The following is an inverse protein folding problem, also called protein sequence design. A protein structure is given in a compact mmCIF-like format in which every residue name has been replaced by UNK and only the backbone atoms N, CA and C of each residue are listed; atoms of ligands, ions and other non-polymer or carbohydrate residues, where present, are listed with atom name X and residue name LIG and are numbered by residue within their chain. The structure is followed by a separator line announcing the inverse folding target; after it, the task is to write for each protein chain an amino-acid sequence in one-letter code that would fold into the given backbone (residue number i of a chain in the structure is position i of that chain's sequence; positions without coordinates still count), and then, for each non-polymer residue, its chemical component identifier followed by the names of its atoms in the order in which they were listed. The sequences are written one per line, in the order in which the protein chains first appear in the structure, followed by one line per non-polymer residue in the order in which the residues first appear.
data_IF_212351411817
#
_entry.id   IF_212351411817
#
_cell.length_a   1.000
_cell.length_b   1.000
_cell.length_c   1.000
_cell.angle_alpha   90.00
_cell.angle_beta   90.00
_cell.angle_gamma   90.00
#
_symmetry.space_group_name_H-M   'P 1'
#
loop_
_entity.id
_entity.type
_entity.pdbx_description
1 polymer ?
#
# COMPACT_ATOMS: atom_id res chain seq x y z
N UNK A 1 -14.03 13.35 3.24
CA UNK A 1 -13.75 13.11 4.49
C UNK A 1 -13.37 11.57 4.51
N UNK A 2 -12.49 10.50 4.46
CA UNK A 2 -12.34 9.20 4.47
C UNK A 2 -12.71 8.65 5.68
N UNK A 3 -13.30 7.15 5.06
CA UNK A 3 -13.60 6.35 6.12
C UNK A 3 -12.85 5.31 6.33
N UNK A 4 -12.85 4.93 8.00
CA UNK A 4 -11.70 3.75 7.98
C UNK A 4 -12.43 3.33 8.96
N UNK A 5 -11.93 2.08 8.48
CA UNK A 5 -12.80 0.82 9.72
C UNK A 5 -12.22 -0.62 9.42
N UNK A 6 -12.02 -1.82 10.53
CA UNK A 6 -11.53 -2.86 10.42
C UNK A 6 -12.71 -3.84 9.67
N UNK A 7 -11.97 -4.22 8.80
CA UNK A 7 -12.76 -5.59 7.40
C UNK A 7 -13.10 -6.40 8.16
N UNK A 8 -13.24 -6.97 9.18
CA UNK A 8 -13.71 -8.15 9.59
C UNK A 8 -15.21 -7.76 10.59
N UNK A 9 -15.00 -6.49 10.60
CA UNK A 9 -15.85 -5.90 11.46
C UNK A 9 -17.45 -5.88 10.97
N UNK A 10 -17.11 -5.83 9.29
CA UNK A 10 -18.10 -6.04 8.05
C UNK A 10 -18.30 -6.95 7.79
N UNK A 11 -19.05 -8.05 7.91
CA UNK A 11 -19.13 -9.56 7.49
C UNK A 11 -19.23 -9.45 6.02
N UNK A 12 -20.64 -8.75 5.50
CA UNK A 12 -20.68 -8.23 3.93
C UNK A 12 -19.16 -9.06 3.11
N UNK A 13 -18.25 -8.56 3.22
CA UNK A 13 -17.21 -8.81 2.59
C UNK A 13 -16.72 -10.43 2.32
N UNK A 14 -16.70 -11.19 3.75
CA UNK A 14 -16.31 -12.58 3.29
C UNK A 14 -18.14 -13.14 2.92
N UNK A 15 -18.82 -12.79 3.52
CA UNK A 15 -20.44 -13.27 2.25
C UNK A 15 -20.12 -12.94 1.06
N UNK A 16 -19.87 -12.06 0.74
CA UNK A 16 -19.78 -11.67 -0.89
C UNK A 16 -18.63 -12.61 -1.42
N UNK A 17 -17.33 -12.71 -0.47
CA UNK A 17 -16.42 -13.37 -1.31
C UNK A 17 -16.95 -14.79 -1.23
N UNK A 18 -17.72 -15.67 -0.59
CA UNK A 18 -18.15 -16.65 -0.67
C UNK A 18 -19.05 -17.11 -2.34
N UNK A 19 -19.89 -16.04 -2.43
CA UNK A 19 -20.75 -15.74 -3.94
C UNK A 19 -19.87 -15.50 -5.28
N UNK A 20 -19.06 -14.59 -4.53
CA UNK A 20 -17.66 -14.24 -6.11
C UNK A 20 -16.99 -15.31 -6.46
N UNK A 21 -16.66 -16.57 -5.05
CA UNK A 21 -15.79 -17.90 -5.18
C UNK A 21 -16.63 -18.88 -6.19
N UNK A 22 -18.15 -18.80 -6.15
CA UNK A 22 -18.99 -19.49 -7.24
C UNK A 22 -18.82 -18.78 -8.82
N UNK A 23 -18.64 -18.05 -8.53
CA UNK A 23 -18.58 -17.15 -9.75
C UNK A 23 -16.64 -17.08 -10.64
N UNK A 24 -16.05 -17.27 -9.62
CA UNK A 24 -14.35 -17.34 -10.07
C UNK A 24 -14.24 -18.70 -10.69
N UNK A 25 -12.63 -18.94 -11.09
CA UNK A 25 -12.33 -19.65 -12.28
C UNK A 25 -11.26 -20.45 -11.37
N UNK A 26 -10.81 -21.37 -11.68
CA UNK A 26 -9.77 -21.73 -10.75
C UNK A 26 -8.04 -21.47 -11.43
N UNK A 27 -8.64 -21.52 -12.86
CA UNK A 27 -7.58 -20.81 -13.48
C UNK A 27 -6.89 -19.75 -13.31
N UNK A 28 -8.15 -18.64 -13.00
CA UNK A 28 -7.72 -17.29 -13.04
C UNK A 28 -6.86 -17.15 -11.59
N UNK A 29 -7.11 -17.82 -10.73
CA UNK A 29 -6.41 -18.00 -9.34
C UNK A 29 -5.03 -18.77 -9.42
N UNK A 30 -5.12 -19.35 -10.31
CA UNK A 30 -3.91 -20.51 -10.40
C UNK A 30 -2.65 -19.28 -11.53
N UNK A 31 -3.16 -18.54 -12.12
CA UNK A 31 -2.25 -17.93 -13.06
C UNK A 31 -2.11 -16.24 -11.86
N UNK A 32 -2.51 -15.87 -10.88
CA UNK A 32 -1.92 -14.98 -9.89
C UNK A 32 -0.38 -15.06 -9.87
N UNK A 33 0.38 -14.05 -10.35
CA UNK A 33 1.72 -14.08 -9.77
C UNK A 33 1.99 -13.73 -8.47
N UNK A 34 1.43 -13.14 -7.45
CA UNK A 34 1.36 -12.82 -5.97
C UNK A 34 1.20 -14.56 -5.44
N UNK A 35 0.31 -15.20 -5.86
CA UNK A 35 -0.28 -16.54 -5.33
C UNK A 35 1.53 -17.12 -5.80
N UNK A 36 1.82 -17.22 -6.82
CA UNK A 36 3.08 -18.16 -6.88
C UNK A 36 3.75 -17.87 -6.39
N UNK A 37 4.50 -16.83 -6.52
CA UNK A 37 5.33 -16.01 -5.47
C UNK A 37 5.52 -16.72 -4.09
N UNK A 38 4.52 -16.44 -3.35
CA UNK A 38 4.47 -16.55 -2.29
C UNK A 38 4.18 -18.10 -1.84
N UNK A 39 3.55 -18.78 -3.01
CA UNK A 39 3.65 -20.47 -2.89
C UNK A 39 4.86 -20.85 -2.58
N UNK A 40 5.65 -20.54 -3.66
CA UNK A 40 7.35 -20.99 -3.74
C UNK A 40 7.70 -20.83 -2.11
N UNK A 41 7.61 -19.75 -1.64
CA UNK A 41 8.20 -19.48 -0.59
C UNK A 41 8.10 -20.08 0.91
N UNK A 42 6.39 -20.71 1.06
CA UNK A 42 5.93 -21.03 1.90
C UNK A 42 6.16 -22.78 1.75
N UNK A 43 6.30 -23.13 0.55
CA UNK A 43 6.51 -24.72 -0.04
C UNK A 43 5.26 -25.32 0.60
N UNK A 44 5.16 -26.09 1.98
CA UNK A 44 4.70 -27.62 1.83
C UNK A 44 3.10 -26.76 3.15
N UNK A 45 2.94 -25.36 3.68
CA UNK A 45 1.98 -24.96 3.97
C UNK A 45 1.23 -24.04 3.50
N UNK A 46 1.10 -24.57 2.32
CA UNK A 46 -0.20 -23.03 1.30
C UNK A 46 -1.88 -23.42 1.94
N UNK A 47 -1.95 -22.38 2.53
CA UNK A 47 -3.19 -22.28 3.21
C UNK A 47 -3.96 -22.01 1.73
N UNK A 48 -5.52 -22.21 1.82
CA UNK A 48 -6.70 -22.12 1.13
C UNK A 48 -6.54 -20.23 0.80
N UNK A 49 -6.62 -19.40 2.42
CA UNK A 49 -6.46 -18.18 2.25
C UNK A 49 -5.39 -17.67 1.15
N UNK A 50 -4.55 -18.21 0.73
CA UNK A 50 -3.81 -17.39 0.26
C UNK A 50 -3.69 -17.61 -1.45
N UNK A 51 -4.80 -18.62 -1.63
CA UNK A 51 -5.04 -18.75 -2.83
C UNK A 51 -6.16 -17.87 -3.29
N UNK A 52 -7.29 -17.59 -2.39
CA UNK A 52 -8.35 -17.34 -2.21
C UNK A 52 -8.59 -15.90 -2.09
N UNK A 53 -7.86 -14.92 -1.40
CA UNK A 53 -7.64 -13.52 -0.58
C UNK A 53 -8.26 -12.86 -2.18
N UNK A 54 -7.52 -12.67 -3.57
CA UNK A 54 -7.68 -11.86 -4.22
C UNK A 54 -9.14 -12.01 -4.16
N UNK A 55 -9.71 -13.10 -4.30
CA UNK A 55 -11.45 -12.67 -4.46
C UNK A 55 -11.66 -12.06 -3.24
N UNK A 56 -11.18 -12.39 -2.39
CA UNK A 56 -11.89 -11.72 -0.72
C UNK A 56 -11.28 -9.82 -1.21
N UNK A 57 -10.27 -9.24 -2.21
CA UNK A 57 -9.91 -7.88 -2.48
C UNK A 57 -10.85 -7.96 -3.07
N UNK A 58 -11.64 -8.73 -4.03
CA UNK A 58 -12.54 -8.23 -4.89
C UNK A 58 -14.07 -7.85 -4.50
N UNK A 59 -14.13 -8.17 -3.52
CA UNK A 59 -15.37 -7.81 -2.14
C UNK A 59 -15.22 -6.86 -1.98
N UNK A 60 -14.09 -6.58 -1.15
CA UNK A 60 -13.45 -4.93 -0.65
C UNK A 60 -13.62 -3.87 -1.27
N UNK A 61 -13.79 -4.02 -2.70
CA UNK A 61 -14.18 -3.52 -3.69
C UNK A 61 -15.33 -3.20 -4.22
N UNK A 62 -15.89 -4.12 -4.65
CA UNK A 62 -17.06 -4.16 -5.39
C UNK A 62 -18.88 -4.11 -4.85
N UNK A 63 -18.00 -4.12 -3.03
CA UNK A 63 -19.32 -3.61 -1.97
C UNK A 63 -19.52 -2.45 -1.96
N UNK A 64 -18.55 -1.49 -2.22
CA UNK A 64 -18.76 -0.07 -2.42
C UNK A 64 -18.80 0.64 -3.63
N UNK A 65 -19.19 -0.26 -4.61
CA UNK A 65 -19.58 0.22 -6.13
C UNK A 65 -18.20 1.43 -6.41
N UNK A 66 -17.06 0.79 -6.38
CA UNK A 66 -15.65 1.56 -6.42
C UNK A 66 -15.61 2.06 -7.64
N UNK A 67 -15.50 3.52 -7.97
CA UNK A 67 -15.06 3.98 -9.09
C UNK A 67 -13.26 3.82 -9.58
N UNK A 68 -12.67 4.39 -8.37
CA UNK A 68 -11.32 4.37 -8.77
C UNK A 68 -10.43 3.45 -7.77
N UNK A 69 -9.66 2.43 -8.16
CA UNK A 69 -8.77 1.53 -6.62
C UNK A 69 -7.77 2.76 -6.95
N UNK A 70 -7.05 2.84 -6.11
CA UNK A 70 -5.33 3.16 -6.30
C UNK A 70 -4.11 2.13 -5.94
N UNK A 71 -3.89 1.79 -6.98
CA UNK A 71 -2.88 0.73 -6.66
C UNK A 71 -1.41 1.00 -7.22
N UNK A 72 -0.30 -0.14 -6.86
CA UNK A 72 1.00 -0.07 -7.37
C UNK A 72 0.80 -1.19 -8.36
N UNK A 73 1.47 -1.08 -9.40
CA UNK A 73 1.78 -1.74 -10.79
C UNK A 73 1.64 -3.51 -10.28
N UNK A 74 2.13 -4.58 -8.92
CA UNK A 74 2.09 -5.69 -8.22
C UNK A 74 0.81 -6.07 -8.30
N UNK A 75 -0.01 -4.64 -8.14
CA UNK A 75 -1.47 -5.46 -7.97
C UNK A 75 -2.82 -5.30 -8.40
N UNK A 76 -1.99 -5.02 -10.29
CA UNK A 76 -3.05 -4.70 -11.09
C UNK A 76 -3.84 -6.34 -11.44
N UNK A 77 -2.87 -7.19 -11.50
CA UNK A 77 -3.41 -8.29 -11.39
C UNK A 77 -4.66 -8.67 -11.23
N UNK A 78 -4.60 -8.14 -9.59
CA UNK A 78 -5.99 -8.51 -9.09
C UNK A 78 -7.00 -7.60 -8.86
N UNK A 79 -6.73 -6.54 -9.76
CA UNK A 79 -7.90 -5.31 -9.97
C UNK A 79 -8.58 -5.88 -11.21
N UNK A 80 -7.06 -6.04 -12.24
CA UNK A 80 -8.24 -7.59 -13.48
C UNK A 80 -8.94 -8.57 -13.08
N UNK A 81 -8.65 -9.04 -12.17
CA UNK A 81 -9.56 -10.37 -11.81
C UNK A 81 -10.69 -9.77 -11.32
N UNK A 82 -11.22 -8.63 -10.08
CA UNK A 82 -11.97 -7.51 -9.88
C UNK A 82 -12.84 -7.37 -10.92
N UNK A 83 -12.91 -6.69 -11.88
CA UNK A 83 -13.12 -6.37 -13.25
C UNK A 83 -13.93 -7.29 -13.88
N UNK A 84 -13.09 -8.54 -14.14
CA UNK A 84 -13.47 -9.80 -15.04
C UNK A 84 -14.87 -10.59 -14.14
N UNK A 85 -14.67 -10.54 -12.19
CA UNK A 85 -15.70 -11.03 -11.75
C UNK A 85 -17.03 -10.34 -11.82
N UNK A 86 -17.09 -8.69 -11.84
CA UNK A 86 -18.01 -8.06 -11.98
C UNK A 86 -18.61 -8.02 -13.19
N UNK A 87 -17.87 -8.04 -14.51
CA UNK A 87 -18.34 -7.67 -15.73
C UNK A 87 -19.27 -9.78 -15.94
N UNK A 88 -18.74 -10.91 -14.67
CA UNK A 88 -19.55 -12.19 -15.15
C UNK A 88 -20.55 -11.76 -14.48
N UNK A 89 -20.73 -11.15 -13.54
CA UNK A 89 -21.55 -11.48 -12.50
C UNK A 89 -22.48 -10.68 -13.06
N UNK A 90 -22.47 -9.47 -13.36
CA UNK A 90 -23.66 -8.84 -13.92
C UNK A 90 -24.23 -9.31 -15.05
N UNK A 91 -23.37 -9.99 -16.13
CA UNK A 91 -23.55 -10.54 -17.09
C UNK A 91 -24.69 -11.96 -17.46
N UNK A 92 -24.18 -12.70 -15.87
CA UNK A 92 -25.07 -14.00 -15.78
C UNK A 92 -26.19 -13.51 -14.57
N UNK A 93 -26.05 -12.89 -13.64
CA UNK A 93 -27.31 -12.27 -12.83
C UNK A 93 -28.12 -11.17 -12.97
N UNK A 94 -27.19 -10.38 -13.68
CA UNK A 94 -28.09 -8.95 -13.71
C UNK A 94 -27.22 -7.85 -12.96
N UNK A 95 -27.36 -6.24 -13.86
CA UNK A 95 -26.43 -5.20 -13.61
C UNK A 95 -26.27 -4.76 -11.61
N UNK A 96 -24.95 -5.27 -11.45
CA UNK A 96 -25.19 -5.31 -9.49
C UNK A 96 -24.24 -4.68 -9.25
N UNK A 97 -22.62 -5.06 -9.75
CA UNK A 97 -21.70 -4.01 -9.39
C UNK A 97 -21.06 -3.14 -10.62
N UNK A 98 -20.74 -1.70 -10.06
CA UNK A 98 -19.82 -1.40 -10.86
C UNK A 98 -18.55 -1.66 -11.34
N UNK A 99 -18.06 -1.43 -12.82
CA UNK A 99 -16.88 -2.32 -12.97
C UNK A 99 -15.90 -0.97 -12.27
N UNK A 100 -14.54 -0.87 -11.47
CA UNK A 100 -13.73 0.18 -11.27
C UNK A 100 -12.65 0.05 -11.96
N UNK A 101 -11.96 1.10 -12.37
CA UNK A 101 -10.36 1.45 -12.72
C UNK A 101 -9.60 1.63 -11.83
N UNK A 102 -8.50 1.41 -12.63
CA UNK A 102 -7.13 1.52 -11.59
C UNK A 102 -6.80 2.73 -11.74
N UNK A 103 -6.25 3.30 -10.28
CA UNK A 103 -5.89 4.56 -10.56
C UNK A 103 -4.11 4.77 -10.36
N UNK A 104 -3.43 4.24 -11.40
CA UNK A 104 -1.74 4.32 -11.04
C UNK A 104 -1.31 5.70 -11.15
N UNK A 105 -0.36 6.01 -9.93
CA UNK A 105 0.15 7.73 -9.94
C UNK A 105 0.95 7.61 -10.60
N UNK A 106 1.24 8.62 -11.67
CA UNK A 106 2.31 8.80 -12.76
C UNK A 106 3.76 9.10 -12.00
N UNK A 107 3.51 9.20 -11.22
CA UNK A 107 4.87 9.43 -10.17
C UNK A 107 4.69 9.01 -8.43
N UNK A 108 5.44 8.20 -8.31
CA UNK A 108 5.82 7.86 -7.16
C UNK A 108 7.14 7.41 -7.04
N UNK A 109 8.04 8.41 -6.21
CA UNK A 109 9.29 8.39 -6.27
C UNK A 109 9.90 7.06 -5.93
N UNK A 110 10.57 6.15 -6.41
CA UNK A 110 10.71 4.86 -5.81
C UNK A 110 11.84 4.96 -4.89
N UNK A 111 11.63 4.98 -4.00
CA UNK A 111 12.90 5.31 -3.19
C UNK A 111 13.08 3.50 -2.53
N UNK A 112 14.84 3.78 -2.83
CA UNK A 112 15.64 2.29 -2.43
C UNK A 112 15.89 2.40 -0.97
N UNK A 113 16.15 1.02 -0.73
CA UNK A 113 16.94 0.74 0.58
C UNK A 113 18.33 2.09 1.21
N UNK A 114 18.17 1.98 2.09
CA UNK A 114 19.68 2.70 2.62
C UNK A 114 20.87 2.09 3.24
N UNK A 115 20.49 0.87 3.06
CA UNK A 115 22.13 -0.11 3.16
C UNK A 115 22.02 -0.83 1.95
N UNK A 116 21.09 -1.18 0.64
CA UNK A 116 21.13 -1.57 -0.59
C UNK A 116 19.95 -0.62 -1.40
N UNK A 117 21.12 0.17 -1.97
CA UNK A 117 20.55 0.71 -3.14
C UNK A 117 19.72 0.39 -4.10
N UNK A 118 20.29 -0.91 -4.56
CA UNK A 118 19.53 -1.61 -5.66
C UNK A 118 18.07 -1.95 -5.26
N UNK A 119 18.06 -2.64 -4.58
CA UNK A 119 16.46 -2.84 -3.56
C UNK A 119 15.57 -1.80 -3.44
N UNK A 120 14.17 -1.77 -3.80
CA UNK A 120 13.38 -0.95 -3.05
C UNK A 120 13.06 -0.77 -1.57
N UNK A 121 13.00 0.29 -0.66
CA UNK A 121 12.65 0.44 0.43
C UNK A 121 11.48 -0.27 1.04
N UNK A 122 11.86 -1.49 2.14
CA UNK A 122 10.50 -1.98 2.23
C UNK A 122 10.62 -2.27 3.99
N UNK A 123 9.34 -2.53 4.39
CA UNK A 123 9.30 -2.63 5.78
C UNK A 123 9.36 -4.11 6.18
N UNK A 124 9.65 -4.89 5.36
CA UNK A 124 9.42 -6.45 5.23
C UNK A 124 10.82 -6.78 5.11
N UNK A 125 11.88 -5.88 5.01
CA UNK A 125 13.34 -6.33 4.39
C UNK A 125 14.32 -6.63 5.93
N UNK A 126 14.96 -8.06 5.98
CA UNK A 126 15.82 -8.45 6.63
C UNK A 126 16.41 -7.52 7.29
N UNK A 127 16.89 -6.41 6.36
CA UNK A 127 17.86 -5.34 7.23
C UNK A 127 16.98 -4.00 7.81
N UNK A 128 16.76 -3.85 9.20
CA UNK A 128 15.99 -2.96 9.97
C UNK A 128 16.71 -1.53 9.82
N UNK A 129 18.12 -1.07 9.06
CA UNK A 129 18.59 -0.12 8.77
C UNK A 129 18.28 0.17 7.14
N UNK A 130 17.50 -0.56 6.44
CA UNK A 130 17.23 -0.25 5.21
C UNK A 130 16.23 0.71 4.71
N UNK A 131 15.41 0.73 5.70
CA UNK A 131 14.10 1.50 6.31
C UNK A 131 13.84 2.38 6.98
N UNK A 132 13.69 3.45 6.71
CA UNK A 132 12.85 4.68 7.82
C UNK A 132 11.31 4.41 8.26
N UNK A 133 10.91 4.01 9.43
CA UNK A 133 9.57 3.80 9.65
C UNK A 133 8.91 5.24 10.15
N UNK A 134 7.86 5.13 9.87
CA UNK A 134 7.02 6.41 10.47
C UNK A 134 7.18 6.98 11.95
N UNK A 135 7.39 5.92 12.47
CA UNK A 135 7.26 5.91 14.09
C UNK A 135 8.57 5.94 14.72
N UNK A 136 9.97 5.73 13.86
CA UNK A 136 11.41 5.73 14.34
C UNK A 136 11.18 6.85 15.16
N UNK A 137 11.88 6.44 15.93
CA UNK A 137 12.81 8.20 16.52
C UNK A 137 13.71 8.89 16.49
N UNK A 138 14.20 9.97 16.93
CA UNK A 138 15.14 10.69 16.62
C UNK A 138 16.16 9.99 16.06
N UNK A 139 16.64 9.28 17.47
CA UNK A 139 18.11 8.62 17.18
C UNK A 139 18.50 7.43 16.29
N UNK A 140 17.23 6.85 15.92
CA UNK A 140 16.91 5.79 15.41
C UNK A 140 17.16 6.15 13.83
N UNK A 141 16.43 6.98 13.82
CA UNK A 141 16.64 7.98 12.76
C UNK A 141 18.60 8.24 12.04
N UNK A 142 18.23 9.10 12.86
CA UNK A 142 20.23 9.14 12.48
C UNK A 142 20.91 8.26 12.43
N UNK A 143 20.88 6.97 13.57
CA UNK A 143 21.97 6.42 12.51
C UNK A 143 21.27 5.50 11.65
N UNK A 144 20.12 5.28 11.22
CA UNK A 144 19.81 4.74 9.97
C UNK A 144 20.77 5.64 8.97
N UNK A 145 20.37 6.81 8.74
CA UNK A 145 21.35 7.56 7.73
C UNK A 145 22.75 7.65 8.32
N UNK A 146 23.46 7.88 8.80
CA UNK A 146 24.47 7.47 9.35
C UNK A 146 25.21 6.11 8.73
N UNK A 147 24.26 5.21 8.97
CA UNK A 147 24.95 3.80 8.47
C UNK A 147 24.40 4.06 6.80
N UNK A 148 23.50 4.66 5.92
CA UNK A 148 23.19 3.97 4.59
C UNK A 148 24.51 4.56 3.97
N UNK A 149 24.00 3.87 3.05
CA UNK A 149 25.60 3.13 1.81
C UNK A 149 25.72 4.55 1.11
N UNK A 150 27.01 4.88 0.75
CA UNK A 150 27.46 5.67 -0.03
C UNK A 150 28.38 5.24 -1.07
N UNK A 151 28.95 6.20 -1.84
CA UNK A 151 30.17 5.36 -3.17
C UNK A 151 31.08 6.25 -2.40
N UNK A 152 32.16 5.98 -3.45
CA UNK A 152 33.57 6.39 -3.18
C UNK A 152 34.06 7.57 -3.62
N UNK A 153 32.58 8.30 -4.07
CA UNK A 153 33.19 9.71 -4.72
C UNK A 153 32.85 10.99 -3.88
N UNK A 154 32.76 12.17 -4.25
CA UNK A 154 32.78 13.08 -3.33
C UNK A 154 31.64 14.76 -3.48
N UNK A 155 31.18 14.59 -5.03
CA UNK A 155 30.32 14.96 -5.34
C UNK A 155 28.72 15.22 -4.98
N UNK A 156 28.27 15.47 -4.47
CA UNK A 156 26.70 15.72 -4.12
C UNK A 156 25.64 16.27 -5.17
N UNK A 157 25.63 15.51 -6.29
CA UNK A 157 24.27 16.00 -7.05
C UNK A 157 23.81 14.29 -7.30
N UNK A 158 22.34 15.18 -8.06
CA UNK A 158 21.90 13.64 -8.81
C UNK A 158 22.16 13.23 -9.97
N UNK A 159 22.81 11.88 -10.23
CA UNK A 159 23.12 11.62 -11.12
C UNK A 159 22.51 9.80 -10.56
N UNK A 160 22.15 9.41 -11.89
CA UNK A 160 21.49 7.96 -12.42
C UNK A 160 22.83 6.87 -12.04
N UNK A 161 23.76 6.97 -12.41
CA UNK A 161 24.64 6.20 -12.38
C UNK A 161 25.49 5.91 -11.23
N UNK A 162 25.08 6.87 -9.86
CA UNK A 162 25.05 6.58 -8.45
C UNK A 162 24.00 6.18 -7.68
N UNK A 163 23.36 5.26 -7.64
CA UNK A 163 22.03 4.85 -6.94
C UNK A 163 22.44 5.23 -5.60
N UNK A 164 23.16 4.93 -4.91
CA UNK A 164 23.51 5.55 -3.77
C UNK A 164 22.46 7.14 -2.91
N UNK A 165 23.66 7.58 -3.93
CA UNK A 165 23.92 9.32 -3.70
C UNK A 165 22.06 9.67 -4.81
N UNK A 166 21.82 9.44 -5.19
CA UNK A 166 20.83 9.90 -5.77
C UNK A 166 19.47 9.71 -4.88
N UNK A 167 19.43 7.90 -4.86
CA UNK A 167 18.92 8.06 -3.33
C UNK A 167 17.92 8.69 -2.25
N UNK A 168 19.49 9.02 -1.59
CA UNK A 168 19.97 10.18 -0.53
C UNK A 168 19.05 11.29 -0.44
N UNK A 169 19.47 12.26 -2.04
CA UNK A 169 18.95 13.37 -2.54
C UNK A 169 17.73 13.47 -2.92
N UNK A 170 16.76 11.87 -3.17
CA UNK A 170 15.38 12.14 -3.78
C UNK A 170 14.81 12.26 -2.50
N UNK A 171 15.08 11.36 -1.68
CA UNK A 171 14.57 11.70 -0.17
C UNK A 171 14.62 12.93 0.27
N UNK A 172 15.61 13.47 0.35
CA UNK A 172 15.96 15.00 0.53
C UNK A 172 15.26 15.43 -0.11
N UNK A 173 14.94 16.00 -1.44
CA UNK A 173 14.11 16.59 -2.63
C UNK A 173 12.52 16.76 -2.49
N UNK A 174 12.38 15.23 -1.87
CA UNK A 174 11.11 14.95 -1.31
C UNK A 174 10.22 15.54 -0.41
N UNK A 175 11.19 15.18 0.50
CA UNK A 175 10.72 15.63 2.38
C UNK A 175 10.81 17.22 2.12
N UNK A 176 11.89 17.89 1.97
CA UNK A 176 11.77 19.10 1.70
C UNK A 176 10.64 20.04 0.70
N UNK A 177 10.39 19.39 -0.21
CA UNK A 177 9.90 19.94 -1.44
C UNK A 177 10.83 21.32 -2.10
N UNK A 178 12.23 20.79 -1.88
CA UNK A 178 12.85 21.75 -2.54
C UNK A 178 12.99 21.44 -4.10
N UNK A 179 13.25 22.35 -5.13
CA UNK A 179 13.65 21.69 -6.54
C UNK A 179 15.03 21.13 -6.56
N UNK A 180 14.87 20.22 -7.56
CA UNK A 180 16.67 19.47 -7.73
C UNK A 180 17.90 19.98 -7.36
N UNK A 181 17.77 20.98 -8.51
CA UNK A 181 19.14 22.28 -8.43
C UNK A 181 19.25 23.03 -6.95
N UNK A 182 18.38 23.47 -6.67
CA UNK A 182 18.49 24.09 -4.83
C UNK A 182 18.95 23.25 -4.04
N UNK A 183 18.56 21.35 -4.23
CA UNK A 183 19.03 20.87 -3.46
C UNK A 183 20.91 20.47 -3.35
N UNK A 184 21.09 20.65 -5.08
CA UNK A 184 22.53 20.35 -5.23
C UNK A 184 23.66 21.52 -5.00
N UNK A 185 22.91 22.79 -4.76
CA UNK A 185 23.34 24.00 -4.54
C UNK A 185 23.37 24.26 -3.31
N UNK A 186 22.43 23.48 -2.19
CA UNK A 186 22.59 23.33 -1.38
C UNK A 186 23.87 22.29 -0.70
N UNK A 187 23.94 21.22 -1.43
CA UNK A 187 24.94 20.47 -0.68
C UNK A 187 26.65 20.58 -1.57
N UNK A 188 26.44 21.78 -2.33
CA UNK A 188 27.53 21.97 -3.22
C UNK A 188 28.93 22.38 -2.32
N UNK A 189 30.06 21.78 -2.10
CA UNK A 189 31.39 21.61 -1.37
C UNK A 189 30.99 21.39 -0.25
N UNK A 190 29.87 20.48 -0.28
CA UNK A 190 30.08 19.39 1.37
C UNK A 190 30.48 18.18 1.19
N UNK A 191 30.25 17.56 2.24
CA UNK A 191 30.73 15.82 2.41
C UNK A 191 29.65 15.38 2.71
N UNK A 192 29.59 13.80 2.59
CA UNK A 192 29.00 12.81 2.94
C UNK A 192 28.09 12.92 4.28
N UNK A 193 28.89 13.21 5.19
CA UNK A 193 28.69 13.66 6.11
C UNK A 193 27.98 14.41 6.69
N UNK A 194 27.86 15.53 6.06
CA UNK A 194 26.95 16.73 6.08
C UNK A 194 25.41 16.07 5.55
N UNK A 195 25.62 15.74 4.32
CA UNK A 195 24.31 15.15 3.53
C UNK A 195 23.66 14.20 4.14
N UNK A 196 24.16 13.27 5.01
CA UNK A 196 23.61 12.33 5.89
C UNK A 196 22.70 13.17 7.20
N UNK A 197 23.70 14.09 7.75
CA UNK A 197 23.16 14.85 8.87
C UNK A 197 22.00 15.78 8.63
N UNK A 198 21.82 16.55 7.52
CA UNK A 198 20.88 17.29 7.14
C UNK A 198 19.80 16.79 6.78
N UNK A 199 20.11 15.37 5.77
CA UNK A 199 18.69 14.28 5.58
C UNK A 199 18.07 14.16 6.55
N UNK A 200 18.84 13.49 7.71
CA UNK A 200 18.30 12.86 8.70
C UNK A 200 17.52 13.72 10.00
N UNK A 201 17.68 15.49 9.99
CA UNK A 201 17.05 16.17 10.52
C UNK A 201 15.92 16.64 9.59
N UNK A 202 16.06 16.62 8.58
CA UNK A 202 14.90 17.06 7.52
C UNK A 202 14.22 15.72 7.75
N UNK A 203 14.36 14.49 7.69
CA UNK A 203 13.40 13.62 7.98
C UNK A 203 13.03 13.44 9.59
N UNK A 204 13.38 13.75 10.76
CA UNK A 204 13.12 14.40 11.57
C UNK A 204 11.80 15.24 11.67
N UNK A 205 12.27 16.31 11.33
CA UNK A 205 11.26 17.55 11.26
C UNK A 205 9.69 17.38 10.86
N UNK A 206 9.89 16.41 9.59
CA UNK A 206 8.81 15.86 8.46
C UNK A 206 8.48 14.48 9.15
N UNK A 207 8.52 13.57 10.16
CA UNK A 207 8.07 12.89 11.23
C UNK A 207 7.02 13.41 12.63
N UNK A 208 7.83 14.62 12.75
CA UNK A 208 7.62 14.81 14.24
C UNK A 208 6.02 15.53 14.12
N UNK A 209 5.01 16.12 13.13
CA UNK A 209 3.64 16.64 13.22
C UNK A 209 2.92 15.25 12.64
N UNK A 210 3.47 14.23 11.88
CA UNK A 210 2.87 12.77 12.29
C UNK A 210 2.67 12.09 14.04
N UNK A 211 3.99 11.78 14.09
CA UNK A 211 4.07 11.43 15.49
C UNK A 211 3.21 11.63 16.30
N UNK A 212 3.01 13.28 16.66
CA UNK A 212 3.17 13.59 17.77
C UNK A 212 1.07 13.82 17.77
N UNK A 213 0.49 13.58 16.08
CA UNK A 213 -0.72 13.43 15.73
C UNK A 213 -0.95 12.05 16.71
N UNK A 214 -0.04 11.61 16.25
CA UNK A 214 -0.50 9.81 16.88
C UNK A 214 -0.49 9.40 17.91
N UNK A 215 0.19 10.33 19.00
CA UNK A 215 0.51 10.08 19.95
C UNK A 215 -0.62 11.13 21.03
N UNK A 216 -1.23 11.95 20.50
CA UNK A 216 -2.67 12.44 20.65
C UNK A 216 -3.76 12.02 20.37
N UNK A 217 -3.78 10.82 19.72
CA UNK A 217 -5.55 9.63 19.18
C UNK A 217 -5.30 9.06 21.03
N UNK A 218 -6.55 9.10 21.50
CA UNK A 218 -6.65 7.99 22.38
C UNK A 218 -7.60 6.74 21.73
N UNK A 219 -6.89 5.74 22.43
CA UNK A 219 -7.69 4.25 22.25
C UNK A 219 -8.70 4.49 22.08
N UNK A 220 -10.05 5.40 22.97
CA UNK A 220 -11.48 5.83 22.84
C UNK A 220 -11.55 6.25 21.73
N UNK A 221 -11.03 7.41 21.59
CA UNK A 221 -10.96 8.15 19.89
C UNK A 221 -10.83 7.69 18.57
N UNK A 222 -9.65 6.62 19.03
CA UNK A 222 -9.75 5.23 18.27
C UNK A 222 -10.63 4.01 17.59
N UNK A 223 -11.40 3.65 18.59
CA UNK A 223 -12.43 2.71 18.42
C UNK A 223 -13.73 3.68 18.24
N UNK A 224 -14.02 4.89 18.52
CA UNK A 224 -15.11 5.43 18.49
C UNK A 224 -15.08 6.17 16.23
N UNK A 225 -13.94 5.98 16.19
CA UNK A 225 -13.70 6.40 14.57
C UNK A 225 -13.74 5.12 13.92
N UNK A 226 -13.54 3.97 14.53
CA UNK A 226 -13.54 2.58 13.36
C UNK A 226 -14.56 2.50 13.51
N UNK A 227 -15.65 2.24 14.77
CA UNK A 227 -17.02 2.35 15.07
C UNK A 227 -17.48 3.07 13.98
N UNK A 228 -17.70 4.25 13.58
CA UNK A 228 -18.61 5.23 12.63
C UNK A 228 -18.51 4.52 11.27
N UNK A 229 -16.96 4.17 11.21
CA UNK A 229 -16.42 3.95 9.77
C UNK A 229 -17.07 2.21 9.08
N UNK A 230 -17.27 1.46 10.62
CA UNK A 230 -17.97 0.30 10.52
C UNK A 230 -19.21 0.83 10.25
N UNK A 231 -19.79 1.62 10.76
CA UNK A 231 -21.42 1.70 10.35
C UNK A 231 -21.43 2.28 9.18
N UNK A 232 -21.22 3.25 8.71
CA UNK A 232 -21.17 3.49 7.71
C UNK A 232 -20.66 2.64 6.55
N UNK A 233 -19.19 2.01 6.72
CA UNK A 233 -19.31 0.79 5.33
C UNK A 233 -20.37 -0.30 4.98
N UNK A 234 -21.14 -1.15 6.43
CA UNK A 234 -21.99 -1.61 6.59
C UNK A 234 -23.06 -1.19 6.15
N UNK A 235 -23.27 -0.20 6.53
CA UNK A 235 -25.17 0.44 5.55
C UNK A 235 -24.88 0.01 3.73
N UNK A 236 -23.42 0.43 3.50
CA UNK A 236 -23.53 0.36 1.84
C UNK A 236 -23.42 -0.69 1.45
N UNK A 237 -22.43 -1.84 2.28
CA UNK A 237 -22.28 -3.02 1.68
C UNK A 237 -23.05 -4.24 1.83
N UNK A 238 -24.20 -3.97 2.96
CA UNK A 238 -25.31 -4.94 3.13
C UNK A 238 -26.46 -4.56 2.30
N UNK A 239 -26.55 -2.98 1.73
CA UNK A 239 -27.70 -2.81 0.19
C UNK A 239 -27.16 -4.14 -0.95
N UNK A 240 -26.01 -3.80 -1.31
CA UNK A 240 -24.89 -4.08 -2.41
C UNK A 240 -25.30 -5.44 -1.95
N UNK A 241 -25.22 -6.44 -1.02
CA UNK A 241 -25.19 -7.62 -0.82
C UNK A 241 -26.36 -7.77 -0.26
N UNK A 242 -27.39 -7.49 -0.64
CA UNK A 242 -28.65 -7.88 -0.61
C UNK A 242 -29.22 -7.76 -1.86
N UNK A 243 -28.94 -7.02 -2.62
CA UNK A 243 -28.92 -7.44 -3.90
C UNK A 243 -28.28 -8.61 -4.73
N UNK A 244 -27.54 -9.12 -4.40
CA UNK A 244 -26.45 -9.67 -5.12
C UNK A 244 -27.28 -11.52 -4.39
N UNK A 245 -28.19 -11.64 -2.97
CA UNK A 245 -28.65 -12.49 -3.10
C UNK A 245 -30.14 -12.07 -3.47
N UNK A 246 -30.69 -11.54 -3.87
CA UNK A 246 -31.98 -11.58 -4.33
C UNK A 246 -31.51 -12.21 -6.09
N UNK A 247 -30.56 -11.59 -6.67
CA UNK A 247 -30.35 -12.34 -7.88
C UNK A 247 -29.71 -13.35 -8.43
N UNK A 248 -29.17 -14.06 -7.16
CA UNK A 248 -28.81 -15.23 -7.44
C UNK A 248 -29.50 -16.66 -6.63
N UNK A 249 -30.73 -15.71 -6.15
CA UNK A 249 -31.64 -16.85 -5.25
C UNK A 249 -30.98 -16.82 -3.75
N UNK A 250 -30.16 -16.29 -3.25
CA UNK A 250 -30.14 -16.78 -1.94
C UNK A 250 -30.76 -16.02 -0.95
N UNK A 251 -31.32 -14.63 -1.53
CA UNK A 251 -31.82 -14.05 -0.49
C UNK A 251 -33.68 -14.60 0.11
N UNK A 252 -33.62 -14.50 1.21
CA UNK A 252 -34.98 -14.52 1.47
C UNK A 252 -36.24 -13.45 0.65
N UNK A 253 -37.08 -14.70 0.29
CA UNK A 253 -38.43 -13.78 -0.85
C UNK A 253 -39.45 -13.66 0.56
#
# INVERSE_FOLDING_TARGET
MSTVFIQSHVKEHAELTWVLNCVARMSELERMTQYKDKARKQQENISVGLFDYPVLMASDILLYHTDLVPVGDDQRQHLELTRDLAIRFNRDYGETFKVPDAYIPKVGARIMSLSDPSKKMSKSDDDPNGCVLLMDDADTVQKKFKRAVTDSGTEIRFDASRPAINNLLEIYHLITGKPAQAVEDHFAGKGYAQLKGDLAEATIEFLRPFQQRVREISDEQLDAILDQGREKAQQIASVTLQQVFERTGLGHG
#
